data_IF_702198419886
#
_entry.id   IF_702198419886
#
_cell.length_a   1.000
_cell.length_b   1.000
_cell.length_c   1.000
_cell.angle_alpha   90.00
_cell.angle_beta   90.00
_cell.angle_gamma   90.00
#
_symmetry.space_group_name_H-M   'P 1'
#
loop_
_entity.id
_entity.type
_entity.pdbx_description
1 polymer ?
#
# COMPACT_ATOMS: atom_id res chain seq x y z
N UNK A 1 -2.21 -21.24 2.31
CA UNK A 1 -1.56 -20.39 3.25
C UNK A 1 -1.70 -18.39 2.83
N UNK A 2 -2.09 -18.23 3.67
CA UNK A 2 -3.24 -16.97 3.03
C UNK A 2 -2.37 -15.75 3.86
N UNK A 3 -2.02 -14.78 3.29
CA UNK A 3 -1.34 -13.95 3.44
C UNK A 3 -1.79 -12.56 2.33
N UNK A 4 -1.90 -11.17 2.98
CA UNK A 4 -2.85 -9.95 2.20
C UNK A 4 -2.03 -8.75 2.81
N UNK A 5 -1.95 -8.03 1.83
CA UNK A 5 -1.58 -6.22 2.19
C UNK A 5 -2.59 -5.41 2.07
N UNK A 6 -2.65 -4.39 3.55
CA UNK A 6 -3.30 -3.67 3.63
C UNK A 6 -1.91 -2.21 3.48
N UNK A 7 -2.98 -1.20 2.56
CA UNK A 7 -2.19 0.15 2.37
C UNK A 7 -3.35 0.86 2.46
N UNK A 8 -2.78 1.41 3.56
CA UNK A 8 -4.06 2.55 4.53
C UNK A 8 -2.72 4.28 4.27
N UNK A 9 -3.77 5.18 3.30
CA UNK A 9 -2.78 5.94 2.34
C UNK A 9 -1.92 5.54 1.12
N UNK A 10 -2.68 5.22 0.18
CA UNK A 10 -1.42 4.89 -1.24
C UNK A 10 -1.48 6.52 -1.70
N UNK A 11 -0.20 6.87 -1.23
CA UNK A 11 0.30 7.90 -2.58
C UNK A 11 0.51 7.35 -3.79
N UNK A 12 -0.45 7.20 -5.28
CA UNK A 12 -0.06 6.87 -5.78
C UNK A 12 0.10 7.70 -7.18
N UNK A 13 1.72 8.76 -7.46
CA UNK A 13 1.83 8.59 -8.98
C UNK A 13 1.31 7.85 -9.76
N UNK A 14 0.30 8.52 -10.03
CA UNK A 14 -0.22 7.62 -11.94
C UNK A 14 0.61 8.82 -12.56
N UNK A 15 1.12 8.18 -13.32
CA UNK A 15 1.91 8.58 -14.82
C UNK A 15 0.56 9.49 -15.77
N UNK A 16 1.16 10.47 -16.11
CA UNK A 16 0.06 11.24 -16.42
C UNK A 16 -0.37 11.10 -17.18
N UNK A 17 -1.11 10.50 -17.83
CA UNK A 17 -2.19 10.23 -19.42
C UNK A 17 -3.33 11.08 -19.62
N UNK A 18 -2.64 12.32 -20.08
CA UNK A 18 -3.78 13.43 -20.28
C UNK A 18 -5.33 12.98 -20.58
N UNK A 19 -6.11 12.40 -19.61
CA UNK A 19 -7.66 12.44 -19.96
C UNK A 19 -8.01 12.56 -18.73
N UNK A 20 -8.65 14.07 -18.49
CA UNK A 20 -9.31 14.85 -17.86
C UNK A 20 -10.78 14.17 -17.06
N UNK A 21 -10.83 13.80 -15.93
CA UNK A 21 -11.72 13.26 -15.37
C UNK A 21 -11.67 14.35 -13.88
N UNK A 22 -12.40 14.89 -13.48
CA UNK A 22 -12.43 16.23 -12.15
C UNK A 22 -12.74 15.37 -11.44
N UNK A 23 -11.66 14.77 -10.15
CA UNK A 23 -12.06 14.33 -9.10
C UNK A 23 -11.66 15.92 -8.13
N UNK A 24 -12.45 16.04 -7.13
CA UNK A 24 -12.02 17.61 -6.65
C UNK A 24 -10.78 17.35 -5.56
N UNK A 25 -10.60 17.95 -6.28
CA UNK A 25 -8.42 18.16 -5.10
C UNK A 25 -8.86 18.37 -3.68
N UNK A 26 -8.74 17.30 -2.76
CA UNK A 26 -8.56 17.19 -1.62
C UNK A 26 -6.92 17.77 -1.41
N UNK A 27 -7.15 19.08 -1.34
CA UNK A 27 -5.59 19.82 -0.64
C UNK A 27 -5.16 19.76 -0.10
N UNK A 28 -4.23 19.42 0.45
CA UNK A 28 -3.07 18.52 1.91
C UNK A 28 -2.99 19.73 3.01
N UNK A 29 -4.26 19.08 3.71
CA UNK A 29 -4.92 19.65 4.85
C UNK A 29 -3.06 19.95 5.76
N UNK A 30 -2.89 20.83 5.77
CA UNK A 30 -1.31 21.06 6.99
C UNK A 30 -1.16 20.12 8.34
N UNK A 31 -1.76 19.28 8.26
CA UNK A 31 -1.37 18.38 9.64
C UNK A 31 -0.32 18.22 9.42
N UNK A 32 1.00 18.05 10.68
CA UNK A 32 2.15 17.49 11.06
C UNK A 32 2.32 16.19 10.26
N UNK A 33 2.03 15.42 9.26
CA UNK A 33 2.25 14.20 8.76
C UNK A 33 3.43 14.25 8.03
N UNK A 34 4.36 12.87 8.70
CA UNK A 34 5.72 12.68 7.83
C UNK A 34 4.99 12.07 6.47
N UNK A 35 5.88 12.50 5.66
CA UNK A 35 6.30 11.91 4.23
C UNK A 35 6.58 10.47 4.25
N UNK A 36 7.63 10.17 5.25
CA UNK A 36 7.96 8.66 5.32
C UNK A 36 6.91 7.78 5.34
N UNK A 37 7.27 6.22 4.86
CA UNK A 37 6.25 5.67 4.93
C UNK A 37 6.30 4.84 6.02
N UNK A 38 5.10 4.49 7.15
CA UNK A 38 5.73 3.17 8.02
C UNK A 38 4.57 2.32 7.69
N UNK A 39 4.94 1.83 8.36
CA UNK A 39 4.53 -0.17 8.43
C UNK A 39 4.55 -0.75 10.15
N UNK A 40 3.14 -1.49 10.15
CA UNK A 40 2.85 -2.22 10.73
C UNK A 40 1.99 -3.32 10.79
N UNK A 41 3.03 -4.72 11.23
CA UNK A 41 2.71 -5.92 10.92
C UNK A 41 2.23 -6.63 11.64
N UNK A 42 1.00 -7.59 11.59
CA UNK A 42 0.73 -8.72 12.61
C UNK A 42 0.62 -9.75 12.35
N UNK A 43 0.91 -10.65 12.84
CA UNK A 43 1.02 -12.44 12.60
C UNK A 43 2.76 -12.64 12.68
N UNK A 44 2.63 -13.74 12.22
CA UNK A 44 4.19 -14.82 12.25
C UNK A 44 4.44 -14.49 10.81
N UNK A 45 5.36 -14.91 10.11
CA UNK A 45 6.54 -13.99 8.95
C UNK A 45 5.40 -15.33 8.04
N UNK A 46 4.84 -16.04 8.19
CA UNK A 46 4.06 -17.04 7.01
C UNK A 46 2.55 -16.71 6.91
N UNK A 47 2.15 -15.88 8.16
CA UNK A 47 0.53 -15.60 8.34
C UNK A 47 0.53 -14.09 8.45
N UNK A 48 1.43 -12.84 7.84
CA UNK A 48 1.44 -11.68 8.63
C UNK A 48 0.64 -11.20 7.16
N UNK A 49 -0.08 -9.80 8.38
CA UNK A 49 -0.85 -8.80 7.42
C UNK A 49 0.07 -7.57 7.87
N UNK A 50 0.57 -6.30 6.86
CA UNK A 50 1.09 -5.45 7.03
C UNK A 50 -0.17 -4.46 6.48
N UNK A 51 -0.05 -3.07 7.32
CA UNK A 51 -0.60 -2.09 7.53
C UNK A 51 0.30 -0.80 6.70
N UNK A 52 0.68 -0.55 5.33
CA UNK A 52 1.10 0.60 5.09
C UNK A 52 0.75 1.91 5.49
N UNK A 53 1.65 3.05 6.24
CA UNK A 53 1.24 4.10 5.28
C UNK A 53 2.01 5.01 4.99
N UNK A 54 1.58 5.81 3.83
CA UNK A 54 2.09 7.32 2.83
C UNK A 54 2.82 5.59 2.24
N UNK A 55 2.17 4.83 1.66
CA UNK A 55 3.19 3.73 0.70
C UNK A 55 3.43 4.84 -1.16
N UNK A 56 4.19 4.95 -1.70
CA UNK A 56 4.22 5.08 -2.87
C UNK A 56 4.36 4.52 -4.21
N UNK A 57 3.43 4.84 -5.20
CA UNK A 57 4.01 4.03 -6.43
C UNK A 57 4.38 4.98 -7.49
N UNK A 58 5.70 4.25 -7.73
CA UNK A 58 6.73 5.01 -8.41
C UNK A 58 7.76 3.82 -9.32
N UNK A 59 7.77 4.57 -10.80
CA UNK A 59 8.48 4.01 -11.48
C UNK A 59 7.89 2.13 -11.61
N UNK A 60 6.49 2.54 -11.82
CA UNK A 60 5.50 1.18 -11.84
C UNK A 60 5.95 0.19 -10.54
N UNK A 61 6.67 0.18 -9.11
CA UNK A 61 6.62 -0.64 -8.52
C UNK A 61 6.07 0.43 -7.17
N UNK A 62 5.72 -0.29 -6.32
CA UNK A 62 5.62 -0.20 -4.66
C UNK A 62 6.65 0.10 -3.74
N UNK A 63 6.87 1.55 -3.48
CA UNK A 63 7.90 1.52 -3.14
C UNK A 63 7.99 2.55 -1.45
N UNK A 64 8.35 2.16 -0.48
CA UNK A 64 8.53 2.58 1.23
C UNK A 64 9.84 3.28 0.96
N UNK A 65 8.80 5.05 1.35
CA UNK A 65 9.95 5.96 1.24
C UNK A 65 10.67 6.09 2.71
N UNK A 66 11.63 6.29 3.36
CA UNK A 66 12.52 6.65 4.94
C UNK A 66 13.56 7.47 4.85
N UNK A 67 13.81 7.79 6.30
CA UNK A 67 15.04 8.18 6.06
C UNK A 67 16.33 7.23 6.75
N UNK A 68 17.54 7.78 6.60
CA UNK A 68 18.35 7.20 7.54
C UNK A 68 18.40 6.44 8.62
N UNK A 69 18.92 5.42 8.63
CA UNK A 69 18.13 5.53 11.02
C UNK A 69 17.41 4.97 11.13
N UNK A 70 15.81 5.02 10.45
CA UNK A 70 15.08 4.64 10.93
C UNK A 70 14.55 2.98 10.77
N UNK A 71 14.45 2.51 11.51
CA UNK A 71 13.78 1.04 11.53
C UNK A 71 13.19 0.73 10.87
N UNK A 72 12.48 -0.31 10.20
CA UNK A 72 11.34 -0.44 9.95
C UNK A 72 11.14 -2.34 10.30
N UNK A 73 9.88 -3.03 10.78
CA UNK A 73 9.66 -4.24 10.84
C UNK A 73 10.32 -5.25 10.17
N UNK A 74 10.58 -5.93 10.24
CA UNK A 74 10.83 -6.96 9.63
C UNK A 74 9.36 -7.63 9.14
N UNK A 75 9.22 -7.33 7.96
CA UNK A 75 8.03 -7.82 6.33
C UNK A 75 8.03 -8.50 5.38
N UNK A 76 7.43 -9.81 5.35
CA UNK A 76 7.13 -10.43 4.49
C UNK A 76 5.55 -11.12 3.55
N UNK A 77 5.14 -10.19 3.07
CA UNK A 77 4.19 -9.78 2.58
C UNK A 77 3.93 -10.64 1.28
N UNK A 78 2.75 -11.84 0.73
CA UNK A 78 2.66 -12.09 0.18
C UNK A 78 1.09 -11.49 -0.58
N UNK A 79 1.03 -11.21 -1.81
CA UNK A 79 0.07 -10.24 -2.26
C UNK A 79 -1.19 -11.44 -2.95
N UNK A 80 -0.23 -13.07 -2.98
CA UNK A 80 -1.80 -14.13 -3.56
C UNK A 80 -1.07 -15.28 -3.31
N UNK A 81 -1.48 -16.24 -3.65
CA UNK A 81 -2.01 -17.70 -2.85
C UNK A 81 -0.76 -18.43 -3.93
N UNK A 82 -0.11 -18.40 -5.23
CA UNK A 82 0.41 -18.59 -6.26
C UNK A 82 2.20 -18.06 -6.33
N UNK A 83 2.02 -17.20 -6.29
CA UNK A 83 3.55 -16.29 -6.13
C UNK A 83 3.84 -16.95 -4.96
N UNK A 84 4.96 -17.53 -4.64
CA UNK A 84 5.68 -18.27 -3.19
C UNK A 84 6.61 -17.32 -2.99
N UNK A 85 6.73 -16.25 -3.56
CA UNK A 85 8.30 -15.11 -3.62
C UNK A 85 7.52 -13.78 -2.77
N UNK A 86 8.03 -13.20 -1.33
CA UNK A 86 7.41 -12.09 -0.56
C UNK A 86 7.74 -11.19 -1.77
N UNK A 87 6.26 -10.48 -2.24
CA UNK A 87 6.68 -9.43 -3.21
C UNK A 87 6.89 -7.91 -1.63
N UNK A 88 7.78 -7.53 -1.57
CA UNK A 88 8.94 -6.73 -0.51
C UNK A 88 8.27 -5.19 -1.73
N UNK A 89 7.99 -4.55 -1.30
CA UNK A 89 7.98 -3.07 -1.87
C UNK A 89 9.62 -2.76 -1.81
N UNK A 90 9.65 -1.79 -2.79
CA UNK A 90 11.22 -0.97 -3.21
C UNK A 90 11.20 0.02 -1.89
N UNK A 91 12.46 -0.25 -1.89
CA UNK A 91 12.93 0.50 -0.61
C UNK A 91 14.25 1.69 -0.99
N UNK A 92 13.53 3.72 -0.98
CA UNK A 92 14.03 4.55 -1.09
C UNK A 92 14.43 5.09 0.25
N UNK A 93 16.40 4.95 0.45
CA UNK A 93 16.55 5.68 2.03
C UNK A 93 17.12 6.72 1.23
N UNK A 94 16.59 8.22 2.32
CA UNK A 94 17.14 9.73 1.76
C UNK A 94 18.01 9.63 3.20
N UNK A 95 19.10 10.70 2.92
CA UNK A 95 19.66 11.26 4.00
C UNK A 95 19.22 12.30 4.60
N UNK A 96 18.37 13.08 4.83
CA UNK A 96 17.68 14.19 5.17
C UNK A 96 16.18 14.21 5.07
N UNK A 97 15.27 14.95 5.88
CA UNK A 97 14.02 14.68 5.85
C UNK A 97 13.42 15.86 4.41
N UNK A 98 14.38 16.80 3.94
CA UNK A 98 14.05 17.75 3.21
C UNK A 98 13.79 17.40 1.96
N UNK A 99 15.41 16.66 1.74
CA UNK A 99 15.35 15.21 0.27
C UNK A 99 14.17 14.58 0.18
N UNK A 100 13.55 13.70 0.89
CA UNK A 100 12.81 13.42 0.90
C UNK A 100 11.52 13.97 0.63
N UNK A 101 11.21 15.38 1.22
CA UNK A 101 10.19 16.38 1.01
C UNK A 101 10.13 16.38 -0.48
N UNK A 102 11.51 17.07 -1.02
CA UNK A 102 11.45 17.77 -2.24
C UNK A 102 11.41 16.62 -3.42
N UNK A 103 11.72 14.82 -3.11
CA UNK A 103 11.44 14.48 -4.34
C UNK A 103 9.96 13.68 -4.08
N UNK A 104 9.44 13.71 -2.92
CA UNK A 104 8.26 13.48 -3.10
C UNK A 104 7.03 14.60 -3.84
N UNK A 105 7.21 15.83 -3.55
CA UNK A 105 6.78 17.22 -4.09
C UNK A 105 7.07 17.49 -5.37
N UNK A 106 8.44 17.46 -5.69
CA UNK A 106 8.83 17.51 -7.01
C UNK A 106 8.80 16.39 -8.21
N UNK A 107 9.77 15.39 -7.56
CA UNK A 107 9.75 13.97 -8.72
C UNK A 107 8.22 12.96 -8.72
N UNK A 108 7.74 12.85 -7.37
CA UNK A 108 6.69 11.79 -7.26
C UNK A 108 5.62 12.78 -8.01
N UNK A 109 5.00 13.95 -7.08
CA UNK A 109 3.33 14.49 -8.07
C UNK A 109 2.53 13.91 -7.37
N UNK A 110 2.23 13.18 -6.21
CA UNK A 110 1.79 12.08 -5.68
C UNK A 110 -0.20 12.48 -5.77
N UNK A 111 -1.01 11.84 -6.44
CA UNK A 111 -2.36 11.66 -5.79
C UNK A 111 -2.69 11.17 -4.92
N UNK A 112 -3.50 11.50 -3.95
CA UNK A 112 -3.99 11.10 -2.52
C UNK A 112 -5.04 9.89 -2.89
N UNK A 113 -4.89 9.14 -2.26
CA UNK A 113 -6.08 8.00 -2.55
C UNK A 113 -6.54 7.97 -0.92
N UNK A 114 -7.55 8.81 -0.48
CA UNK A 114 -8.67 9.04 0.81
C UNK A 114 -9.30 8.31 1.06
N UNK A 115 -8.62 6.56 1.55
CA UNK A 115 -9.15 5.66 2.27
C UNK A 115 -7.86 4.65 2.21
N UNK A 116 -8.74 3.36 2.66
CA UNK A 116 -7.83 2.20 3.11
C UNK A 116 -7.38 1.42 1.58
N UNK A 117 -6.85 1.26 0.72
CA UNK A 117 -6.57 0.60 -0.43
C UNK A 117 -6.11 -1.03 0.67
N UNK A 118 -6.97 -2.10 -0.14
CA UNK A 118 -6.57 -3.40 -0.79
C UNK A 118 -5.61 -3.90 -1.52
N UNK A 119 -4.50 -4.33 -1.49
CA UNK A 119 -3.53 -4.93 -2.38
C UNK A 119 -3.37 -6.14 -2.47
N UNK A 120 -4.14 -7.07 -3.22
CA UNK A 120 -3.78 -8.55 -3.32
C UNK A 120 -3.75 -8.71 -5.02
N UNK A 121 -3.30 -9.93 -5.38
CA UNK A 121 -3.08 -10.77 -6.45
C UNK A 121 -4.47 -11.47 -6.48
N UNK A 122 -5.02 -11.81 -7.74
CA UNK A 122 -6.07 -12.49 -8.07
C UNK A 122 -6.23 -13.24 -8.88
N UNK A 123 -5.54 -14.77 -8.98
CA UNK A 123 -5.40 -16.07 -10.37
C UNK A 123 -7.42 -16.14 -10.06
N UNK A 124 -7.14 -16.21 -11.49
CA UNK A 124 -8.68 -17.28 -12.00
C UNK A 124 -9.64 -16.04 -11.36
N UNK A 125 -10.11 -15.04 -11.91
CA UNK A 125 -11.15 -13.66 -11.30
C UNK A 125 -12.22 -14.50 -11.79
N UNK A 126 -12.18 -15.16 -13.60
CA UNK A 126 -13.36 -15.68 -14.18
C UNK A 126 -13.89 -17.04 -13.13
N UNK A 127 -13.35 -17.06 -12.09
CA UNK A 127 -13.78 -18.81 -11.12
C UNK A 127 -14.29 -17.95 -9.42
N UNK A 128 -15.28 -17.84 -9.41
CA UNK A 128 -15.77 -17.18 -8.28
C UNK A 128 -15.82 -17.85 -7.16
N UNK A 129 -15.30 -19.38 -6.94
CA UNK A 129 -14.78 -19.70 -6.01
C UNK A 129 -13.02 -18.85 -6.01
N UNK A 130 -12.04 -19.51 -6.18
CA UNK A 130 -10.81 -19.29 -6.40
C UNK A 130 -10.84 -17.59 -6.05
N UNK A 131 -11.64 -16.55 -6.91
CA UNK A 131 -11.83 -15.03 -6.55
C UNK A 131 -12.30 -15.18 -4.81
N UNK A 132 -13.04 -15.96 -4.65
CA UNK A 132 -13.48 -15.55 -3.35
C UNK A 132 -12.51 -15.72 -2.37
N UNK A 133 -11.78 -17.24 -2.16
CA UNK A 133 -10.87 -17.69 -1.29
C UNK A 133 -9.67 -17.68 -1.14
N UNK A 134 -8.98 -17.21 -2.66
CA UNK A 134 -7.50 -16.87 -2.83
C UNK A 134 -6.92 -15.21 -2.83
N UNK A 135 -8.48 -14.54 -3.13
CA UNK A 135 -8.04 -13.37 -2.92
C UNK A 135 -8.45 -12.36 -2.23
N UNK A 136 -9.63 -12.47 -1.87
CA UNK A 136 -10.42 -11.24 -1.65
C UNK A 136 -10.76 -11.88 0.13
N UNK A 137 -10.85 -13.48 0.30
CA UNK A 137 -10.81 -13.63 1.92
C UNK A 137 -9.51 -13.21 2.85
N UNK A 138 -8.01 -12.96 1.91
CA UNK A 138 -7.29 -13.19 2.97
C UNK A 138 -7.23 -11.39 2.85
N UNK A 139 -7.96 -10.79 1.91
CA UNK A 139 -7.72 -9.35 1.70
C UNK A 139 -8.65 -9.05 2.86
N UNK A 140 -9.57 -9.54 3.16
CA UNK A 140 -11.02 -9.48 4.20
C UNK A 140 -10.30 -9.68 5.52
N UNK A 141 -9.75 -10.61 5.88
CA UNK A 141 -8.95 -11.40 6.99
C UNK A 141 -8.02 -10.07 7.83
N UNK A 142 -7.31 -9.46 6.68
CA UNK A 142 -6.45 -8.08 7.07
C UNK A 142 -6.91 -7.02 7.66
N UNK A 143 -8.12 -6.92 7.13
CA UNK A 143 -8.93 -5.77 7.69
C UNK A 143 -9.58 -5.64 8.93
N UNK A 144 -10.04 -6.98 9.21
CA UNK A 144 -10.35 -7.23 10.59
C UNK A 144 -9.11 -7.48 11.90
N UNK A 145 -7.86 -7.73 11.12
CA UNK A 145 -6.42 -8.30 12.18
C UNK A 145 -6.39 -6.31 12.23
N UNK A 146 -6.58 -5.03 11.70
CA UNK A 146 -6.60 -3.89 11.43
C UNK A 146 -7.75 -3.34 12.10
N UNK A 147 -8.33 -3.91 13.20
CA UNK A 147 -9.46 -3.27 13.52
C UNK A 147 -9.46 -1.52 13.85
N UNK A 148 -10.32 -0.60 13.59
CA UNK A 148 -11.56 -1.11 12.85
C UNK A 148 -11.76 -0.77 11.45
N UNK A 149 -10.85 -1.37 10.58
CA UNK A 149 -11.10 -1.24 8.83
C UNK A 149 -11.69 -1.65 8.34
N UNK A 150 -11.92 -3.12 8.30
CA UNK A 150 -13.25 -3.48 7.91
C UNK A 150 -14.83 -2.82 8.28
N UNK A 151 -14.84 -1.58 9.28
CA UNK A 151 -16.18 -1.58 8.86
C UNK A 151 -16.01 0.30 8.44
N UNK A 152 -14.96 0.27 7.75
CA UNK A 152 -14.62 1.71 6.70
C UNK A 152 -14.62 1.08 4.98
N UNK A 153 -15.28 2.13 4.12
CA UNK A 153 -14.87 2.12 3.10
C UNK A 153 -13.67 1.68 2.87
N UNK A 154 -13.68 0.86 2.08
CA UNK A 154 -12.40 0.50 1.34
C UNK A 154 -12.18 0.23 -0.22
N UNK A 155 -10.80 0.85 -0.99
CA UNK A 155 -10.82 0.06 -2.74
C UNK A 155 -9.93 -1.09 -2.52
N UNK A 156 -10.37 -1.55 -3.69
CA UNK A 156 -9.61 -2.57 -4.27
C UNK A 156 -8.78 -2.40 -5.62
N UNK A 157 -7.25 -2.66 -5.24
CA UNK A 157 -6.75 -2.71 -6.33
C UNK A 157 -5.96 -3.99 -6.71
N UNK A 158 -6.57 -4.75 -7.62
CA UNK A 158 -6.39 -5.84 -7.63
C UNK A 158 -5.20 -6.01 -9.36
N UNK A 159 -4.15 -7.20 -8.87
CA UNK A 159 -3.64 -7.40 -10.10
C UNK A 159 -3.90 -8.62 -10.61
#
# INVERSE_FOLDING_TARGET
>A
MLISSIVEKSLLAVESNKHTVSFTDSKFTHQNKTLETTVQCVGSLYNQSCLYHNLYYVDSEFTILTIKGQHLPSYSVRIDAFVLWPLTPNKRVFDSYSDLETFVRTVIDPKIIPSVTLYFGQYWHDNIGHALFDGLYPAYVALIRFSPRHLHPFRILAR
#
